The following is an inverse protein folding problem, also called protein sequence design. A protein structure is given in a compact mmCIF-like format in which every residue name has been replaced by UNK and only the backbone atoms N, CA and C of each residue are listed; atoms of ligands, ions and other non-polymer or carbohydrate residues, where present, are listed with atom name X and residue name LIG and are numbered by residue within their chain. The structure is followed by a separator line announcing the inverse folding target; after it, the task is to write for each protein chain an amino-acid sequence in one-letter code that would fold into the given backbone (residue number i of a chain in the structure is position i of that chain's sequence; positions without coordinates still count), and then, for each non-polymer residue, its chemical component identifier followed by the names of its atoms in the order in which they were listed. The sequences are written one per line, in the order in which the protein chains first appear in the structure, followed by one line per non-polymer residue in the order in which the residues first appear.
data_IF_552310985359
#
_entry.id   IF_552310985359
#
_cell.length_a   1.000
_cell.length_b   1.000
_cell.length_c   1.000
_cell.angle_alpha   90.00
_cell.angle_beta   90.00
_cell.angle_gamma   90.00
#
_symmetry.space_group_name_H-M   'P 1'
#
loop_
_entity.id
_entity.type
_entity.pdbx_description
1 polymer ?
#
# COMPACT_ATOMS: atom_id res chain seq x y z
N UNK A 1 13.47 16.61 10.75
CA UNK A 1 14.02 15.52 9.97
C UNK A 1 12.88 14.39 10.32
N UNK A 2 11.87 13.47 9.92
CA UNK A 2 10.97 12.76 10.12
C UNK A 2 11.61 11.31 9.38
N UNK A 3 11.04 10.80 10.31
CA UNK A 3 11.24 8.54 9.68
C UNK A 3 10.26 8.10 10.17
N UNK A 4 9.68 7.48 9.32
CA UNK A 4 8.73 6.45 9.02
C UNK A 4 9.07 5.23 8.24
N UNK A 5 8.34 4.03 8.97
CA UNK A 5 8.28 2.53 8.13
C UNK A 5 7.00 2.78 7.16
N UNK A 6 7.37 2.33 6.03
CA UNK A 6 6.16 2.13 5.21
C UNK A 6 5.86 0.31 5.35
N UNK A 7 4.79 -0.71 5.59
CA UNK A 7 4.99 -2.03 5.94
C UNK A 7 4.63 -2.42 4.61
N UNK A 8 5.27 -3.47 4.09
CA UNK A 8 4.52 -4.51 2.90
C UNK A 8 3.63 -4.90 2.84
N UNK A 9 2.91 -5.76 2.44
CA UNK A 9 2.06 -6.79 2.44
C UNK A 9 1.59 -7.80 1.67
N UNK A 10 1.36 -8.49 1.60
CA UNK A 10 1.55 -9.73 0.86
C UNK A 10 -0.12 -10.47 0.97
N UNK A 11 -0.86 -11.03 0.08
CA UNK A 11 -1.93 -11.62 0.09
C UNK A 11 -1.71 -12.81 -0.25
N UNK A 12 -2.48 -14.21 0.82
CA UNK A 12 -1.79 -15.57 0.85
C UNK A 12 -3.07 -16.07 0.20
N UNK A 13 -4.28 -15.17 -0.08
CA UNK A 13 -5.61 -16.02 -1.27
C UNK A 13 -5.91 -14.53 -1.74
N UNK A 14 -5.75 -14.36 -3.13
CA UNK A 14 -6.78 -13.96 -3.83
C UNK A 14 -7.94 -13.87 -5.23
N UNK A 15 -8.93 -13.78 -4.36
CA UNK A 15 -10.02 -14.73 -6.16
C UNK A 15 -10.64 -13.57 -6.18
N UNK A 16 -10.82 -13.48 -7.47
CA UNK A 16 -11.36 -12.87 -8.85
C UNK A 16 -13.07 -13.08 -8.75
N UNK A 17 -14.18 -12.20 -8.09
CA UNK A 17 -15.27 -12.54 -8.17
C UNK A 17 -16.05 -13.07 -9.27
N UNK A 18 -16.33 -11.29 -10.01
CA UNK A 18 -16.62 -10.69 -11.28
C UNK A 18 -16.35 -9.64 -11.90
N UNK A 19 -16.72 -8.91 -12.79
CA UNK A 19 -16.36 -7.68 -13.36
C UNK A 19 -17.62 -6.66 -13.04
N UNK A 20 -17.30 -5.82 -12.27
CA UNK A 20 -17.90 -4.91 -12.11
C UNK A 20 -18.71 -3.82 -13.19
N UNK A 21 -19.47 -2.76 -13.07
CA UNK A 21 -20.07 -1.85 -14.05
C UNK A 21 -19.28 -1.28 -14.12
N UNK A 22 -18.46 -0.72 -13.00
CA UNK A 22 -17.44 0.75 -13.42
C UNK A 22 -15.88 0.34 -13.99
N UNK A 23 -15.77 -1.14 -14.58
CA UNK A 23 -14.68 -1.36 -15.81
C UNK A 23 -13.87 -2.17 -14.28
N UNK A 24 -13.92 -1.70 -12.89
CA UNK A 24 -13.06 -2.92 -12.21
C UNK A 24 -13.39 -4.30 -11.70
N UNK A 25 -12.91 -5.13 -10.83
CA UNK A 25 -13.41 -6.50 -10.53
C UNK A 25 -13.70 -6.28 -8.88
N UNK A 26 -14.63 -6.69 -8.54
CA UNK A 26 -14.77 -7.63 -7.27
C UNK A 26 -13.95 -8.74 -6.73
N UNK A 27 -13.65 -8.58 -5.86
CA UNK A 27 -12.19 -9.46 -5.45
C UNK A 27 -12.16 -9.83 -3.62
N UNK A 28 -12.46 -11.35 -3.43
CA UNK A 28 -12.45 -11.53 -1.92
C UNK A 28 -10.66 -12.23 -1.67
N UNK A 29 -10.43 -11.52 -0.62
CA UNK A 29 -8.43 -11.80 0.20
C UNK A 29 -8.65 -11.94 1.28
N UNK A 30 -7.49 -12.83 1.55
CA UNK A 30 -7.22 -12.33 2.83
C UNK A 30 -5.52 -12.03 2.74
N UNK A 31 -5.19 -10.65 3.45
CA UNK A 31 -3.93 -10.60 3.54
C UNK A 31 -3.44 -9.62 4.86
N UNK A 32 -2.04 -9.80 4.53
CA UNK A 32 -1.58 -9.44 5.68
C UNK A 32 -0.05 -8.77 5.68
N UNK A 33 0.28 -7.77 6.46
CA UNK A 33 1.46 -6.77 6.63
C UNK A 33 2.84 -8.23 6.49
N UNK A 34 3.51 -8.10 6.17
CA UNK A 34 4.69 -8.35 6.51
C UNK A 34 5.92 -7.24 7.27
N UNK A 35 6.97 -7.95 7.46
CA UNK A 35 8.10 -7.53 7.86
C UNK A 35 9.69 -6.81 7.26
N UNK A 36 8.73 -7.02 5.36
CA UNK A 36 9.57 -6.01 5.17
C UNK A 36 8.81 -4.80 4.24
N UNK A 37 9.85 -3.70 4.63
CA UNK A 37 9.34 -2.06 4.48
C UNK A 37 10.17 -1.06 4.43
N UNK A 38 9.60 0.02 3.15
CA UNK A 38 10.47 1.18 3.07
C UNK A 38 10.52 1.50 4.02
N UNK A 39 11.65 2.40 4.41
CA UNK A 39 11.87 3.49 5.22
C UNK A 39 11.87 5.14 4.48
N UNK A 40 10.97 5.81 5.20
CA UNK A 40 10.82 6.98 4.42
C UNK A 40 11.64 8.07 5.54
N UNK A 41 12.16 9.25 4.71
CA UNK A 41 12.83 10.33 5.32
C UNK A 41 11.96 11.52 4.74
N UNK A 42 11.76 12.16 5.63
CA UNK A 42 10.92 13.27 5.45
C UNK A 42 11.44 14.94 5.80
N UNK A 43 11.55 15.78 5.23
CA UNK A 43 12.27 17.05 6.05
C UNK A 43 11.43 18.28 5.32
N UNK A 44 11.25 19.18 5.95
CA UNK A 44 10.43 20.39 5.81
C UNK A 44 10.81 20.77 4.79
N UNK A 45 10.12 21.37 3.56
CA UNK A 45 10.86 21.71 2.03
C UNK A 45 11.12 23.41 2.38
N UNK A 46 12.30 23.97 2.63
CA UNK A 46 12.55 25.53 2.08
C UNK A 46 12.18 25.83 1.00
N UNK A 47 11.10 26.81 1.23
CA UNK A 47 10.53 27.80 0.05
C UNK A 47 11.68 29.00 0.15
N UNK A 48 12.51 28.81 -0.75
CA UNK A 48 12.93 29.95 -1.11
C UNK A 48 12.16 30.84 -2.13
N UNK A 49 12.47 31.79 -2.01
CA UNK A 49 11.71 32.95 -2.53
C UNK A 49 12.62 33.74 -3.87
#
# INVERSE_FOLDING_TARGET
MIYETAPAKINFTLDTLFKRNDGYHEIEMIMTTVDLNDRLTFHKKKIER
#
